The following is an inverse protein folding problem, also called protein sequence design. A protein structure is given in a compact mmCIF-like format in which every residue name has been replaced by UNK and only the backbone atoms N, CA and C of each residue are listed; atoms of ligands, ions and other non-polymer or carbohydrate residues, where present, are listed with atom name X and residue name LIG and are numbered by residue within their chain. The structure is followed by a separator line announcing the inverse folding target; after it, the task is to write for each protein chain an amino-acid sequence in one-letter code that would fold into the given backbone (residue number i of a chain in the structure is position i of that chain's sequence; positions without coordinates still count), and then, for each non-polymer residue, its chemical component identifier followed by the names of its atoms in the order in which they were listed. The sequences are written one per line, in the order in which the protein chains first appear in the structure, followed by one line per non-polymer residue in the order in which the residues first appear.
data_IF_679198352088
#
_entry.id   IF_679198352088
#
_cell.length_a   1.000
_cell.length_b   1.000
_cell.length_c   1.000
_cell.angle_alpha   90.00
_cell.angle_beta   90.00
_cell.angle_gamma   90.00
#
_symmetry.space_group_name_H-M   'P 1'
#
loop_
_entity.id
_entity.type
_entity.pdbx_description
1 polymer ?
#
# COMPACT_ATOMS: atom_id res chain seq x y z
N UNK A 1 0.26 28.56 -55.65
CA UNK A 1 0.40 28.52 -54.42
C UNK A 1 0.17 27.09 -53.64
N UNK A 2 1.34 26.31 -52.66
CA UNK A 2 0.56 25.06 -52.44
C UNK A 2 0.53 25.17 -51.06
N UNK A 3 -0.48 24.82 -50.94
CA UNK A 3 -1.09 24.91 -48.95
C UNK A 3 0.06 23.32 -48.43
N UNK A 4 0.84 23.66 -47.91
CA UNK A 4 0.99 22.30 -47.02
C UNK A 4 0.54 21.82 -45.48
N UNK A 5 -0.14 21.15 -45.47
CA UNK A 5 -1.18 20.52 -44.00
C UNK A 5 -0.09 19.88 -43.41
N UNK A 6 0.43 20.24 -42.93
CA UNK A 6 1.24 19.12 -41.49
C UNK A 6 0.06 18.34 -40.47
N UNK A 7 -0.34 17.32 -40.65
CA UNK A 7 -0.63 17.00 -39.28
C UNK A 7 0.44 16.60 -38.26
N UNK A 8 0.36 17.09 -37.38
CA UNK A 8 0.81 16.42 -36.18
C UNK A 8 -0.25 15.99 -34.81
N UNK A 9 0.55 14.55 -35.55
CA UNK A 9 0.28 13.11 -34.62
C UNK A 9 0.70 13.40 -33.40
N UNK A 10 -0.06 13.85 -32.38
CA UNK A 10 0.25 13.83 -30.61
C UNK A 10 0.46 12.54 -30.32
N UNK A 11 1.84 11.62 -30.60
CA UNK A 11 1.74 10.09 -29.54
C UNK A 11 1.29 10.54 -27.95
N UNK A 12 0.39 9.93 -27.80
CA UNK A 12 0.08 9.90 -25.83
C UNK A 12 1.19 9.12 -25.56
N UNK A 13 2.45 9.28 -24.96
CA UNK A 13 2.83 8.30 -24.31
C UNK A 13 2.11 7.71 -23.24
N UNK A 14 1.73 6.50 -22.89
CA UNK A 14 0.90 6.15 -21.99
C UNK A 14 2.52 5.67 -20.57
N UNK A 15 2.89 6.82 -20.62
CA UNK A 15 3.80 6.43 -19.35
C UNK A 15 3.49 5.53 -18.19
N UNK A 16 4.10 4.30 -19.02
CA UNK A 16 4.22 3.07 -17.61
C UNK A 16 4.80 3.80 -16.25
N UNK A 17 3.74 4.10 -15.31
CA UNK A 17 4.72 4.27 -14.03
C UNK A 17 5.25 3.26 -13.49
N UNK A 18 6.40 3.32 -13.37
CA UNK A 18 7.57 2.18 -13.19
C UNK A 18 6.72 1.68 -11.54
N UNK A 19 6.85 0.65 -11.02
CA UNK A 19 7.32 0.06 -9.85
C UNK A 19 7.55 0.51 -8.76
N UNK A 20 6.95 1.52 -7.47
CA UNK A 20 7.73 2.26 -6.69
C UNK A 20 8.88 1.83 -6.33
N UNK A 21 9.82 3.07 -5.36
CA UNK A 21 10.87 2.22 -4.74
C UNK A 21 10.71 1.73 -3.60
N UNK A 22 11.54 0.69 -3.20
CA UNK A 22 10.83 -0.28 -1.56
C UNK A 22 9.83 -1.05 -1.95
N UNK A 23 9.07 -1.39 -3.46
CA UNK A 23 8.26 -2.36 -3.84
C UNK A 23 9.11 -3.44 -3.82
N UNK A 24 9.27 -4.90 -3.21
CA UNK A 24 9.57 -5.94 -3.21
C UNK A 24 8.38 -6.46 -3.83
N UNK A 25 8.93 -7.03 -5.07
CA UNK A 25 7.81 -8.08 -5.15
C UNK A 25 7.78 -9.39 -4.62
N UNK A 26 7.34 -9.28 -3.31
CA UNK A 26 7.00 -10.50 -2.59
C UNK A 26 6.06 -11.45 -3.49
N UNK A 27 5.99 -12.94 -2.80
CA UNK A 27 5.56 -13.86 -3.30
C UNK A 27 3.98 -13.48 -2.96
N UNK A 28 3.17 -13.20 -3.78
CA UNK A 28 1.55 -13.03 -3.33
C UNK A 28 1.01 -11.00 -3.34
N UNK A 29 1.67 -10.32 -3.61
CA UNK A 29 1.92 -8.94 -3.70
C UNK A 29 2.12 -8.49 -5.02
N UNK A 30 1.18 -7.93 -5.84
CA UNK A 30 1.45 -7.38 -7.11
C UNK A 30 1.31 -5.61 -7.35
N UNK A 31 1.88 -5.05 -8.14
CA UNK A 31 1.60 -3.53 -7.82
C UNK A 31 1.12 -3.32 -9.50
N UNK A 32 0.25 -2.40 -9.63
CA UNK A 32 -0.41 -1.68 -10.92
C UNK A 32 -0.50 -0.83 -10.70
N UNK A 33 0.38 0.34 -11.53
CA UNK A 33 0.37 1.72 -11.60
C UNK A 33 -1.19 2.32 -12.17
N UNK A 34 -1.65 3.62 -11.12
CA UNK A 34 -2.44 4.36 -11.89
C UNK A 34 -2.38 5.94 -12.21
N UNK A 35 -3.13 6.55 -13.00
CA UNK A 35 -2.78 7.93 -13.64
C UNK A 35 -3.33 8.47 -12.37
N UNK A 36 -4.23 8.37 -11.42
CA UNK A 36 -4.68 8.81 -10.00
C UNK A 36 -4.92 8.06 -8.69
N UNK A 37 -4.44 8.88 -7.58
CA UNK A 37 -5.08 7.91 -6.61
C UNK A 37 -5.78 6.96 -6.68
N UNK A 38 -5.47 6.13 -5.80
CA UNK A 38 -6.62 4.99 -5.76
C UNK A 38 -7.12 4.53 -4.38
N UNK A 39 -8.20 4.52 -3.70
CA UNK A 39 -8.90 4.37 -2.80
C UNK A 39 -9.79 2.95 -3.02
N UNK A 40 -9.54 1.66 -2.36
CA UNK A 40 -10.56 0.81 -2.82
C UNK A 40 -10.85 0.04 -1.26
N UNK A 41 -10.17 0.52 -0.31
CA UNK A 41 -10.93 0.34 1.12
C UNK A 41 -11.79 1.27 1.68
N UNK A 42 -12.69 0.83 2.88
CA UNK A 42 -13.24 1.58 3.94
C UNK A 42 -11.93 2.21 5.08
N UNK A 43 -12.86 3.26 5.55
CA UNK A 43 -11.29 3.78 6.67
C UNK A 43 -11.10 2.67 7.60
N UNK A 44 -9.57 2.77 7.51
CA UNK A 44 -8.78 1.73 8.48
C UNK A 44 -9.03 1.89 10.25
N UNK A 45 -9.21 1.15 11.11
CA UNK A 45 -8.93 1.06 12.48
C UNK A 45 -8.13 1.45 12.88
N UNK A 46 -7.29 1.73 14.37
CA UNK A 46 -5.95 1.78 14.76
C UNK A 46 -6.14 1.36 15.73
N UNK A 47 -4.99 0.39 16.55
CA UNK A 47 -4.73 0.43 17.77
C UNK A 47 -3.24 0.16 18.16
N UNK A 48 -2.82 0.40 19.67
CA UNK A 48 -1.76 0.37 20.08
C UNK A 48 -1.67 -1.84 20.13
N UNK A 49 -0.72 -2.57 19.85
CA UNK A 49 -0.51 -3.70 20.10
C UNK A 49 1.04 -4.11 20.70
N UNK A 50 1.16 -5.03 21.55
CA UNK A 50 2.41 -5.75 21.41
C UNK A 50 2.73 -6.13 19.96
N UNK A 51 3.81 -5.60 19.30
CA UNK A 51 4.67 -6.14 18.49
C UNK A 51 6.09 -6.07 18.96
N UNK A 52 6.61 -7.20 18.76
CA UNK A 52 7.68 -7.47 19.16
C UNK A 52 8.68 -7.03 18.29
N UNK A 53 8.79 -6.78 17.43
CA UNK A 53 9.56 -6.02 16.47
C UNK A 53 9.07 -4.43 16.06
N UNK A 54 8.69 -3.56 16.87
CA UNK A 54 8.19 -2.51 16.57
C UNK A 54 9.18 -1.71 15.77
N UNK A 55 8.66 -0.99 14.59
CA UNK A 55 9.42 -0.07 13.78
C UNK A 55 10.02 0.99 14.40
N UNK A 56 10.73 1.89 13.72
CA UNK A 56 11.79 3.19 14.38
C UNK A 56 10.96 3.70 13.49
N UNK A 57 9.78 4.81 13.71
CA UNK A 57 9.10 6.04 13.90
C UNK A 57 9.90 6.61 12.46
N UNK A 58 11.13 6.74 12.24
CA UNK A 58 12.20 7.58 11.43
C UNK A 58 11.99 6.87 10.05
N UNK A 59 11.79 5.43 10.12
CA UNK A 59 12.33 4.80 9.19
C UNK A 59 10.95 4.59 8.23
N UNK A 60 9.99 4.76 8.88
CA UNK A 60 8.70 4.89 8.38
C UNK A 60 8.25 5.95 7.97
N UNK A 61 8.98 6.75 8.28
CA UNK A 61 8.50 8.42 7.70
C UNK A 61 9.25 8.64 6.46
N UNK A 62 10.59 7.98 6.41
CA UNK A 62 11.15 7.85 5.36
C UNK A 62 10.43 7.14 4.11
N UNK A 63 9.81 5.83 4.19
CA UNK A 63 8.93 5.11 3.79
C UNK A 63 7.65 5.71 3.06
N UNK A 64 6.68 6.44 4.10
CA UNK A 64 5.78 7.39 4.10
C UNK A 64 6.05 8.41 3.21
N UNK A 65 7.60 9.07 3.22
CA UNK A 65 7.72 10.31 2.04
C UNK A 65 8.23 9.52 0.48
N UNK A 66 9.14 8.61 0.77
CA UNK A 66 9.42 8.00 -0.80
C UNK A 66 8.20 7.26 -1.55
N UNK A 67 7.11 7.14 -0.76
CA UNK A 67 5.78 6.84 -1.29
C UNK A 67 4.73 7.72 -1.66
N UNK A 68 5.04 9.48 -1.55
CA UNK A 68 3.83 9.86 -1.12
C UNK A 68 3.51 10.56 -2.65
N UNK A 69 4.29 10.32 -3.82
CA UNK A 69 3.97 10.36 -4.96
C UNK A 69 3.62 9.38 -6.15
N UNK A 70 3.48 8.48 -5.01
CA UNK A 70 2.98 7.37 -6.20
C UNK A 70 1.42 6.73 -6.22
N UNK A 71 0.83 6.61 -7.61
CA UNK A 71 -0.51 6.36 -7.73
C UNK A 71 -0.76 4.79 -7.98
N UNK A 72 -1.54 4.35 -8.04
CA UNK A 72 -1.67 2.48 -8.17
C UNK A 72 -2.56 1.99 -7.19
N UNK A 73 -2.55 0.40 -7.59
CA UNK A 73 -3.22 -0.37 -6.62
C UNK A 73 -2.21 -1.65 -6.08
N UNK A 74 -2.27 -2.37 -4.79
CA UNK A 74 -1.85 -3.75 -4.41
C UNK A 74 -2.95 -4.72 -4.73
N UNK A 75 -2.50 -5.24 -5.25
CA UNK A 75 -3.45 -6.79 -5.39
C UNK A 75 -2.43 -8.11 -4.45
N UNK A 76 -3.52 -8.01 -4.03
CA UNK A 76 -2.96 -9.66 -2.80
C UNK A 76 -3.58 -10.68 -3.01
N UNK A 77 -2.72 -11.75 -2.88
CA UNK A 77 -2.63 -13.25 -3.38
C UNK A 77 -2.62 -13.98 -2.45
N UNK A 78 -2.14 -13.72 -2.10
CA UNK A 78 -1.61 -15.05 -0.87
C UNK A 78 -1.94 -14.61 0.60
N UNK A 79 -2.90 -14.37 1.10
CA UNK A 79 -3.35 -14.25 2.28
C UNK A 79 -3.96 -15.41 2.82
N UNK A 80 -3.36 -16.79 2.95
CA UNK A 80 -3.59 -17.63 3.73
C UNK A 80 -3.85 -17.12 5.99
N UNK A 81 -4.07 -15.81 5.96
CA UNK A 81 -4.50 -15.46 7.25
C UNK A 81 -3.37 -15.65 8.63
N UNK A 82 -2.17 -16.66 7.78
CA UNK A 82 -1.02 -17.14 8.68
C UNK A 82 -0.28 -16.41 9.08
N UNK A 83 0.35 -15.60 8.01
CA UNK A 83 1.31 -14.83 8.49
C UNK A 83 1.14 -13.28 8.14
N UNK A 84 1.37 -11.75 7.92
CA UNK A 84 1.60 -11.27 7.69
C UNK A 84 2.45 -10.92 6.54
N UNK A 85 2.02 -10.61 5.51
CA UNK A 85 2.75 -10.28 4.16
C UNK A 85 3.23 -8.61 3.49
N UNK A 86 4.52 -8.55 3.68
CA UNK A 86 5.15 -7.02 3.41
C UNK A 86 4.39 -6.76 2.26
N UNK A 87 3.51 -5.99 2.34
CA UNK A 87 3.06 -4.55 1.20
C UNK A 87 4.11 -3.74 0.65
N UNK A 88 4.59 -2.83 1.82
CA UNK A 88 5.37 -2.15 1.47
C UNK A 88 6.65 -2.13 2.47
N UNK A 89 7.78 -1.99 2.43
CA UNK A 89 9.27 -2.45 3.01
C UNK A 89 10.59 -0.92 2.29
N UNK A 90 10.87 -1.01 4.12
CA UNK A 90 12.12 -0.40 3.67
C UNK A 90 12.59 -0.84 4.82
N UNK A 91 14.85 -0.73 4.96
CA UNK A 91 15.17 -0.80 6.12
C UNK A 91 14.23 -0.20 7.37
N UNK A 92 14.11 -1.25 8.12
CA UNK A 92 13.44 -0.72 9.59
C UNK A 92 11.80 -0.25 9.97
N UNK A 93 11.17 -0.32 9.07
CA UNK A 93 10.07 -0.06 8.31
C UNK A 93 9.32 -0.81 7.75
N UNK A 94 8.47 -1.97 7.78
CA UNK A 94 7.80 -2.42 7.11
C UNK A 94 6.15 -2.41 7.84
N UNK A 95 5.33 -2.50 6.20
CA UNK A 95 3.99 -2.25 6.58
C UNK A 95 3.37 -4.00 5.74
N UNK A 96 2.81 -4.65 7.05
CA UNK A 96 2.74 -6.43 6.47
C UNK A 96 0.79 -6.02 6.55
N UNK A 97 0.43 -6.82 5.87
CA UNK A 97 -1.68 -7.58 5.66
C UNK A 97 -1.32 -9.22 5.38
N UNK A 98 -2.53 -9.45 6.24
CA UNK A 98 -2.88 -10.69 6.16
C UNK A 98 -4.66 -10.62 6.42
N UNK A 99 -4.99 -12.03 5.93
CA UNK A 99 -6.64 -11.80 5.73
C UNK A 99 -7.08 -12.11 7.48
N UNK A 100 -8.09 -11.47 7.54
CA UNK A 100 -8.78 -11.30 8.80
C UNK A 100 -9.50 -12.87 8.59
N UNK A 101 -10.02 -13.58 7.56
CA UNK A 101 -10.52 -14.80 7.93
C UNK A 101 -10.23 -15.49 6.45
N UNK A 102 -9.61 -16.84 6.73
CA UNK A 102 -9.08 -17.53 5.50
C UNK A 102 -9.96 -18.07 4.26
N UNK A 103 -9.48 -17.82 2.96
CA UNK A 103 -9.96 -18.22 1.90
C UNK A 103 -11.01 -16.89 1.15
N UNK A 104 -10.10 -15.40 1.87
CA UNK A 104 -10.46 -14.69 1.31
C UNK A 104 -9.83 -13.53 0.81
N UNK A 105 -10.09 -12.90 -0.20
CA UNK A 105 -9.27 -12.16 -1.47
C UNK A 105 -9.34 -12.88 -2.96
N UNK A 106 -8.21 -13.14 -3.76
CA UNK A 106 -7.54 -11.61 -3.67
C UNK A 106 -7.85 -10.48 -3.27
N UNK A 107 -7.36 -9.66 -2.83
CA UNK A 107 -7.79 -8.03 -2.15
C UNK A 107 -6.73 -7.16 -3.03
N UNK A 108 -7.56 -5.91 -3.20
CA UNK A 108 -7.34 -4.69 -3.83
C UNK A 108 -6.89 -3.50 -2.91
N UNK A 109 -6.00 -3.13 -2.73
CA UNK A 109 -5.71 -2.00 -1.82
C UNK A 109 -4.73 -0.91 -2.48
N UNK A 110 -5.86 0.19 -2.45
CA UNK A 110 -5.16 1.88 -3.24
C UNK A 110 -3.94 2.40 -2.77
N UNK A 111 -3.12 3.10 -3.33
CA UNK A 111 -1.97 3.75 -2.83
C UNK A 111 -2.79 4.88 -1.76
N UNK A 112 -3.99 5.66 -1.72
CA UNK A 112 -4.60 6.57 -0.60
C UNK A 112 -4.43 5.61 0.53
N UNK A 113 -5.02 4.40 0.56
CA UNK A 113 -5.60 3.79 1.45
C UNK A 113 -3.88 3.43 2.39
N UNK A 114 -3.10 2.91 1.87
CA UNK A 114 -1.85 2.89 2.31
C UNK A 114 -0.87 4.10 2.53
N UNK A 115 -1.36 5.34 1.89
CA UNK A 115 -0.65 6.45 2.56
C UNK A 115 -1.57 7.07 3.37
N UNK A 116 -2.87 6.17 3.79
CA UNK A 116 -3.74 7.28 5.25
C UNK A 116 -2.96 6.14 6.15
N UNK A 117 -2.73 5.01 6.35
CA UNK A 117 -2.28 3.78 7.22
C UNK A 117 -1.09 4.43 7.59
N UNK A 118 0.05 5.19 6.74
CA UNK A 118 1.02 5.41 7.23
C UNK A 118 1.09 6.93 7.90
N UNK A 119 0.21 7.69 7.27
CA UNK A 119 0.19 9.06 7.72
C UNK A 119 -0.43 8.99 9.48
N UNK A 120 -1.51 8.38 9.23
CA UNK A 120 -2.28 8.14 10.68
C UNK A 120 -1.66 7.76 11.49
N UNK A 121 -0.53 6.65 11.47
CA UNK A 121 0.13 5.63 12.31
C UNK A 121 1.58 6.42 12.87
N UNK A 122 2.22 7.09 11.84
CA UNK A 122 2.84 8.47 12.53
C UNK A 122 2.93 9.83 12.96
N UNK A 123 1.07 10.03 12.65
CA UNK A 123 0.89 11.24 13.15
C UNK A 123 0.32 11.05 14.68
N UNK A 124 -0.31 9.93 14.95
CA UNK A 124 -1.00 9.73 16.01
C UNK A 124 -0.75 8.65 16.69
N UNK A 125 0.54 7.99 16.65
CA UNK A 125 0.63 6.50 17.15
C UNK A 125 2.29 6.83 17.43
N UNK A 126 3.58 7.35 16.94
CA UNK A 126 4.66 7.52 17.14
C UNK A 126 4.91 8.11 18.23
N UNK A 127 4.43 9.00 18.63
CA UNK A 127 5.11 10.00 19.84
C UNK A 127 6.18 9.91 20.05
N UNK A 128 7.10 10.08 18.92
CA UNK A 128 8.62 10.00 18.80
C UNK A 128 9.25 8.89 19.18
N UNK A 129 8.53 7.60 19.67
CA UNK A 129 9.23 6.11 19.54
C UNK A 129 8.94 5.16 18.76
N UNK A 130 9.01 4.32 19.07
CA UNK A 130 8.60 2.59 17.99
C UNK A 130 7.80 2.86 17.86
N UNK A 131 7.00 2.38 16.39
CA UNK A 131 5.64 2.29 16.34
C UNK A 131 5.49 0.71 16.19
N UNK A 132 4.72 0.89 17.09
CA UNK A 132 4.08 -0.48 17.69
C UNK A 132 2.11 -0.16 17.26
N UNK A 133 2.18 -0.25 16.33
CA UNK A 133 0.34 -0.11 15.71
C UNK A 133 0.31 -1.19 14.42
N UNK A 134 -1.18 -1.14 14.84
CA UNK A 134 -1.91 -2.40 14.21
C UNK A 134 -3.33 -2.12 13.97
N UNK A 135 -3.95 -2.64 13.41
CA UNK A 135 -5.07 -2.46 12.74
C UNK A 135 -5.97 -3.55 11.88
N UNK A 136 -7.09 -3.02 11.43
CA UNK A 136 -8.26 -3.39 10.24
C UNK A 136 -8.57 -2.73 9.79
N UNK A 137 -8.77 -3.73 8.11
CA UNK A 137 -9.78 -2.44 7.15
C UNK A 137 -10.26 -3.46 6.14
N UNK A 138 -11.51 -2.97 5.59
CA UNK A 138 -12.08 -3.79 4.68
C UNK A 138 -11.80 -3.34 3.67
N UNK A 139 -11.33 -3.86 2.52
CA UNK A 139 -10.73 -3.92 1.06
C UNK A 139 -11.50 -4.51 -0.08
N UNK A 140 -11.45 -4.49 -1.16
CA UNK A 140 -12.33 -4.70 -2.06
C UNK A 140 -11.17 -6.30 -2.70
N UNK A 141 -12.13 -7.28 -2.79
CA UNK A 141 -12.08 -8.49 -3.46
C UNK A 141 -12.13 -9.06 -4.96
N UNK A 142 -11.70 -9.93 -4.88
CA UNK A 142 -11.64 -10.03 -6.77
C UNK A 142 -13.16 -11.14 -6.95
N UNK A 143 -13.84 -11.13 -5.52
CA UNK A 143 -15.40 -12.48 -5.53
C UNK A 143 -16.35 -11.07 -5.28
N UNK A 144 -16.09 -10.05 -5.77
CA UNK A 144 -17.08 -8.94 -4.98
C UNK A 144 -17.32 -8.71 -3.96
N UNK A 145 -17.80 -7.37 -3.41
CA UNK A 145 -17.82 -6.68 -1.99
C UNK A 145 -16.04 -6.24 -1.83
N UNK A 146 -16.11 -6.12 -0.30
CA UNK A 146 -15.14 -6.08 0.30
C UNK A 146 -14.86 -7.11 2.01
N UNK A 147 -13.55 -7.42 2.04
CA UNK A 147 -13.78 -8.38 3.19
C UNK A 147 -12.74 -7.72 3.91
N UNK A 148 -11.62 -8.34 5.14
CA UNK A 148 -11.28 -7.99 6.35
C UNK A 148 -9.87 -8.28 5.80
N UNK A 149 -9.20 -7.23 5.86
CA UNK A 149 -7.55 -7.39 5.95
C UNK A 149 -7.02 -6.78 7.72
N UNK A 150 -6.35 -7.62 8.53
CA UNK A 150 -5.79 -7.35 9.04
C UNK A 150 -4.03 -6.71 8.85
N UNK A 151 -3.35 -4.95 9.03
CA UNK A 151 -2.61 -5.29 8.76
C UNK A 151 -1.61 -4.68 10.26
N UNK A 152 -0.41 -4.81 10.43
CA UNK A 152 0.58 -3.89 11.31
C UNK A 152 2.06 -3.23 10.50
N UNK A 153 2.49 -2.83 11.39
CA UNK A 153 3.89 -1.78 11.09
C UNK A 153 4.68 -2.34 12.33
N UNK A 154 6.09 -2.97 11.49
CA UNK A 154 6.97 -3.56 12.20
C UNK A 154 8.16 -3.21 11.80
N UNK A 155 9.83 -3.54 12.31
CA UNK A 155 10.89 -3.41 11.88
C UNK A 155 11.96 -4.02 11.14
N UNK A 156 11.43 -4.95 10.62
CA UNK A 156 11.77 -6.37 9.77
C UNK A 156 12.90 -5.61 8.95
#
# INVERSE_FOLDING_TARGET
MKAFTIFASLAVAAGVSAAPAGFQNSTGITWTPAPSDQTTCDPSSFAQGPINDAADWRFCAALSSSWSSTNGTFSIHDVSGSKYIPVLKEEGCTLGVKASMQGQGPYTMGDRDIKAILRIALQDYSDGTDLSVEGNVKCNVAAGGRAGLKWQIYGQ
#
